data_IF_158041284527
#
_entry.id   IF_158041284527
#
_cell.length_a   1.000
_cell.length_b   1.000
_cell.length_c   1.000
_cell.angle_alpha   90.00
_cell.angle_beta   90.00
_cell.angle_gamma   90.00
#
_symmetry.space_group_name_H-M   'P 1'
#
loop_
_entity.id
_entity.type
_entity.pdbx_description
1 polymer ?
#
# COMPACT_ATOMS: atom_id res chain seq x y z
N UNK A 1 -7.61 -8.19 -6.27
CA UNK A 1 -7.61 -9.15 -7.50
C UNK A 1 -6.63 -9.63 -7.41
N UNK A 2 -6.77 -10.91 -8.50
CA UNK A 2 -5.63 -11.99 -8.71
C UNK A 2 -5.75 -11.99 -10.46
N UNK A 3 -4.39 -11.95 -10.85
CA UNK A 3 -4.60 -12.65 -12.45
C UNK A 3 -3.41 -13.29 -12.64
N UNK A 4 -3.41 -14.29 -14.26
CA UNK A 4 -2.54 -14.82 -14.32
C UNK A 4 -1.87 -14.12 -15.61
N UNK A 5 -0.08 -13.67 -15.33
CA UNK A 5 0.24 -13.39 -16.15
C UNK A 5 1.27 -13.89 -16.53
N UNK A 6 1.81 -13.39 -17.86
CA UNK A 6 2.75 -14.40 -18.88
C UNK A 6 3.51 -13.23 -19.65
N UNK A 7 4.49 -13.38 -20.34
CA UNK A 7 5.77 -12.82 -21.14
C UNK A 7 5.01 -11.72 -21.70
N UNK A 8 3.63 -11.33 -22.03
CA UNK A 8 3.06 -10.41 -22.61
C UNK A 8 2.54 -9.08 -21.47
N UNK A 9 2.52 -9.59 -20.43
CA UNK A 9 2.85 -8.00 -19.10
C UNK A 9 1.49 -8.41 -19.13
N UNK A 10 0.65 -7.29 -18.04
CA UNK A 10 -0.66 -7.13 -17.43
C UNK A 10 -0.27 -5.61 -17.07
N UNK A 11 -1.89 -5.22 -16.39
CA UNK A 11 -2.27 -4.12 -15.45
C UNK A 11 -3.38 -4.60 -14.96
N UNK A 12 -3.01 -4.76 -13.83
CA UNK A 12 -4.07 -4.99 -12.78
C UNK A 12 -4.42 -3.70 -12.18
N UNK A 13 -5.84 -3.53 -11.67
CA UNK A 13 -6.14 -2.27 -11.39
C UNK A 13 -7.33 -2.42 -10.29
N UNK A 14 -7.35 -2.20 -9.10
CA UNK A 14 -8.72 -2.32 -7.87
C UNK A 14 -9.20 -0.71 -7.69
N UNK A 15 -9.68 0.01 -9.29
CA UNK A 15 -10.14 1.53 -9.02
C UNK A 15 -10.63 1.87 -7.63
N UNK A 16 -11.61 0.72 -7.02
CA UNK A 16 -11.94 1.28 -5.85
C UNK A 16 -11.47 2.13 -4.31
N UNK A 17 -10.25 1.42 -4.74
CA UNK A 17 -9.14 1.14 -3.56
C UNK A 17 -7.93 2.71 -4.08
N UNK A 18 -8.12 2.87 -5.20
CA UNK A 18 -6.97 3.86 -5.94
C UNK A 18 -5.85 3.24 -6.27
N UNK A 19 -5.60 1.76 -6.15
CA UNK A 19 -4.59 1.03 -6.31
C UNK A 19 -4.09 0.20 -8.02
N UNK A 20 -3.23 0.36 -8.18
CA UNK A 20 -2.64 -0.10 -9.67
C UNK A 20 -0.92 -0.60 -9.97
N UNK A 21 -1.23 -2.04 -10.56
CA UNK A 21 0.31 -2.55 -11.05
C UNK A 21 0.52 -2.75 -12.24
N UNK A 22 1.28 -2.03 -12.94
CA UNK A 22 1.90 -2.27 -14.34
C UNK A 22 2.58 -3.41 -14.45
N UNK A 23 2.45 -4.58 -15.05
CA UNK A 23 3.59 -5.54 -15.61
C UNK A 23 3.94 -5.85 -16.81
N UNK A 24 5.32 -4.89 -17.16
CA UNK A 24 5.87 -4.75 -18.71
C UNK A 24 5.80 -5.71 -19.38
N UNK A 25 5.73 -5.97 -20.61
CA UNK A 25 6.24 -6.77 -21.37
C UNK A 25 7.29 -7.42 -21.45
N UNK A 26 7.88 -8.99 -20.97
CA UNK A 26 8.70 -9.28 -20.41
C UNK A 26 9.29 -9.61 -19.88
N UNK A 27 8.41 -8.58 -18.15
CA UNK A 27 8.47 -8.73 -16.93
C UNK A 27 8.66 -10.19 -16.32
N UNK A 28 8.18 -10.96 -17.15
CA UNK A 28 8.10 -12.52 -16.96
C UNK A 28 9.01 -13.18 -17.89
N UNK A 29 9.34 -14.22 -18.02
CA UNK A 29 10.27 -15.48 -18.56
C UNK A 29 9.42 -15.93 -19.76
N UNK A 30 9.78 -15.83 -21.09
CA UNK A 30 8.64 -16.28 -21.75
C UNK A 30 8.37 -17.56 -21.54
N UNK A 31 7.52 -18.03 -21.69
CA UNK A 31 6.90 -19.34 -21.57
C UNK A 31 6.80 -19.66 -19.93
N UNK A 32 6.38 -19.07 -19.59
CA UNK A 32 6.51 -18.37 -17.89
C UNK A 32 5.86 -18.25 -17.80
N UNK A 33 4.33 -18.40 -16.58
CA UNK A 33 3.14 -17.84 -16.12
C UNK A 33 3.08 -17.91 -14.35
N UNK A 34 2.78 -16.70 -14.44
CA UNK A 34 2.54 -16.60 -12.41
C UNK A 34 1.53 -16.16 -12.27
N UNK A 35 0.56 -16.24 -10.94
CA UNK A 35 0.16 -15.94 -10.78
C UNK A 35 0.24 -14.81 -9.65
N UNK A 36 -0.37 -13.22 -9.71
CA UNK A 36 -0.32 -12.08 -9.30
C UNK A 36 -1.39 -11.86 -8.67
N UNK A 37 -1.08 -10.91 -7.42
CA UNK A 37 -2.18 -10.59 -6.80
C UNK A 37 -1.97 -9.29 -6.19
N UNK A 38 -3.01 -8.47 -6.30
CA UNK A 38 -2.79 -7.15 -5.67
C UNK A 38 -4.02 -6.56 -5.07
N UNK A 39 -4.10 -5.83 -3.66
CA UNK A 39 -4.94 -6.31 -2.43
C UNK A 39 -4.56 -4.54 -1.66
N UNK A 40 -5.31 -4.06 -0.83
CA UNK A 40 -5.75 -3.64 0.39
C UNK A 40 -6.08 -4.23 1.43
N UNK A 41 -4.88 -4.07 2.14
CA UNK A 41 -5.11 -4.84 3.49
C UNK A 41 -5.58 -3.65 4.95
N UNK A 42 -6.85 -4.57 5.21
CA UNK A 42 -7.83 -3.56 6.25
C UNK A 42 -7.14 -3.96 7.70
N UNK A 43 -7.10 -5.18 7.95
CA UNK A 43 -6.33 -5.56 9.07
C UNK A 43 -5.55 -5.06 9.70
N UNK A 44 -5.80 -4.22 10.99
CA UNK A 44 -5.14 -3.44 11.70
C UNK A 44 -4.00 -4.08 12.71
N UNK A 45 -3.82 -5.18 12.67
CA UNK A 45 -2.98 -6.42 12.91
C UNK A 45 -1.91 -5.90 11.89
N UNK A 46 -1.83 -6.05 10.98
CA UNK A 46 -1.06 -5.57 9.91
C UNK A 46 -0.50 -3.97 9.36
N UNK A 47 -0.36 -3.25 10.67
CA UNK A 47 0.09 -1.79 10.38
C UNK A 47 1.47 -1.85 10.67
N UNK A 48 1.91 -1.44 10.58
CA UNK A 48 3.55 -1.06 11.05
C UNK A 48 3.37 -0.58 11.96
N UNK A 49 4.55 -0.82 13.39
CA UNK A 49 4.56 -0.25 14.09
C UNK A 49 5.94 0.42 14.03
N UNK A 50 5.01 1.88 13.93
CA UNK A 50 6.27 3.20 13.37
C UNK A 50 6.69 3.51 14.24
N UNK A 51 7.81 4.02 14.60
CA UNK A 51 8.64 4.68 15.46
C UNK A 51 7.92 6.34 15.92
N UNK A 52 8.65 6.60 17.12
CA UNK A 52 7.55 7.84 17.70
C UNK A 52 8.03 9.26 16.47
N UNK A 53 6.76 10.04 16.12
CA UNK A 53 6.97 11.07 15.05
C UNK A 53 6.12 10.70 13.85
N UNK A 54 6.70 9.09 13.46
CA UNK A 54 6.05 8.71 12.53
C UNK A 54 4.98 8.50 12.23
N UNK A 55 4.36 9.18 10.99
CA UNK A 55 2.31 8.38 11.00
C UNK A 55 1.85 8.13 9.79
N UNK A 56 1.24 6.92 9.65
CA UNK A 56 0.90 6.19 8.28
C UNK A 56 0.32 7.01 7.40
N UNK A 57 0.34 7.25 6.52
CA UNK A 57 -0.46 8.18 5.00
C UNK A 57 -0.62 7.46 3.97
N UNK A 58 -0.45 6.43 4.29
CA UNK A 58 -0.55 5.68 3.05
C UNK A 58 -1.97 4.25 3.29
N UNK A 59 -2.65 3.99 2.40
CA UNK A 59 -2.92 2.12 2.81
C UNK A 59 -2.02 1.21 2.72
N UNK A 60 -2.08 0.16 3.53
CA UNK A 60 -1.25 -0.83 3.41
C UNK A 60 -1.46 -1.49 1.99
N UNK A 61 -0.62 -1.84 0.91
CA UNK A 61 -1.15 -1.97 -0.12
C UNK A 61 0.41 -3.47 -0.18
N UNK A 62 -0.25 -4.35 -0.53
CA UNK A 62 0.21 -5.98 -0.94
C UNK A 62 -0.31 -6.41 -2.10
N UNK A 63 1.07 -6.35 -2.93
CA UNK A 63 1.22 -7.07 -4.20
C UNK A 63 2.50 -8.39 -4.28
N UNK A 64 1.84 -9.19 -5.31
CA UNK A 64 2.79 -10.21 -5.05
C UNK A 64 2.46 -11.74 -5.98
N UNK A 65 3.11 -13.08 -5.73
CA UNK A 65 3.81 -13.51 -4.41
C UNK A 65 5.03 -13.13 -4.54
N UNK A 66 5.54 -12.84 -3.18
CA UNK A 66 7.17 -12.22 -2.64
C UNK A 66 7.92 -13.58 -3.30
N UNK A 67 8.97 -12.83 -3.97
CA UNK A 67 10.28 -13.92 -4.25
C UNK A 67 9.89 -14.54 -5.85
N UNK A 68 8.79 -13.69 -6.44
CA UNK A 68 8.67 -13.90 -7.52
C UNK A 68 9.86 -13.50 -8.67
N UNK A 69 10.53 -14.33 -9.72
CA UNK A 69 11.38 -13.68 -10.42
C UNK A 69 11.06 -12.76 -11.72
N UNK A 70 11.11 -11.73 -11.81
CA UNK A 70 11.26 -10.72 -12.62
C UNK A 70 12.28 -10.41 -13.54
N UNK A 71 11.93 -10.04 -14.49
CA UNK A 71 13.47 -10.01 -15.52
C UNK A 71 13.19 -8.53 -15.28
N UNK A 72 12.11 -7.57 -15.52
CA UNK A 72 11.96 -6.59 -15.50
C UNK A 72 11.28 -5.90 -14.25
N UNK A 73 11.16 -4.37 -13.74
CA UNK A 73 10.42 -4.13 -12.53
C UNK A 73 9.25 -3.99 -13.27
N UNK A 74 8.25 -3.68 -11.77
CA UNK A 74 6.49 -3.58 -12.67
C UNK A 74 6.75 -2.29 -11.49
N UNK A 75 5.69 -1.20 -12.27
CA UNK A 75 5.30 -0.03 -11.30
C UNK A 75 3.94 -0.31 -10.65
N UNK A 76 4.25 -0.17 -9.38
CA UNK A 76 3.22 0.17 -8.24
C UNK A 76 2.25 1.32 -8.30
N UNK A 77 1.11 1.46 -8.90
CA UNK A 77 0.60 2.95 -7.68
C UNK A 77 -0.46 3.08 -6.63
N UNK A 78 -0.22 3.80 -5.78
CA UNK A 78 -1.20 3.86 -4.73
C UNK A 78 -1.33 5.34 -4.08
N UNK A 79 -2.55 5.50 -3.18
CA UNK A 79 -2.37 7.07 -3.06
C UNK A 79 -1.67 7.01 -1.70
N UNK A 80 -1.58 8.68 -1.32
CA UNK A 80 -1.46 8.93 -0.56
C UNK A 80 -1.91 10.19 0.31
N UNK A 81 -2.07 10.33 1.38
CA UNK A 81 -2.85 12.14 2.18
C UNK A 81 -1.93 12.49 2.92
N UNK A 82 -0.61 12.75 2.05
CA UNK A 82 0.49 13.71 2.43
C UNK A 82 -0.14 14.87 1.84
N UNK A 83 -0.24 16.26 2.43
CA UNK A 83 -0.23 17.38 1.99
C UNK A 83 1.39 18.07 1.29
N UNK A 84 1.62 17.87 0.19
CA UNK A 84 2.88 18.21 -0.40
C UNK A 84 3.10 19.44 -0.65
N UNK A 85 2.04 20.61 -0.71
CA UNK A 85 2.53 21.74 -1.12
C UNK A 85 3.32 22.91 -0.25
N UNK A 86 3.60 22.38 1.29
CA UNK A 86 4.05 22.72 2.07
C UNK A 86 5.50 22.60 2.28
N UNK A 87 5.84 21.56 1.72
CA UNK A 87 6.99 21.04 1.75
C UNK A 87 7.49 20.32 2.76
N UNK A 88 6.49 20.38 3.95
CA UNK A 88 6.53 19.82 5.51
C UNK A 88 6.91 18.54 6.07
N UNK A 89 7.15 17.75 5.09
CA UNK A 89 7.06 16.39 5.11
C UNK A 89 8.29 15.73 4.98
N UNK A 90 8.68 14.75 5.22
CA UNK A 90 9.94 14.11 5.00
C UNK A 90 9.35 12.45 5.47
N UNK A 91 8.93 11.87 4.22
CA UNK A 91 7.90 10.79 3.72
C UNK A 91 9.46 9.72 3.06
N UNK A 92 8.95 8.57 3.99
CA UNK A 92 9.27 7.33 3.72
C UNK A 92 8.42 6.08 3.08
N UNK A 93 8.93 5.33 2.21
CA UNK A 93 8.33 3.79 2.12
C UNK A 93 8.74 2.68 3.09
N UNK A 94 7.97 2.17 3.08
CA UNK A 94 8.11 0.84 4.17
C UNK A 94 7.69 -0.50 3.41
N UNK A 95 8.30 -1.29 3.65
CA UNK A 95 8.11 -2.93 3.36
C UNK A 95 7.92 -3.96 4.81
N UNK A 96 7.17 -4.47 4.36
CA UNK A 96 7.59 -5.88 5.19
C UNK A 96 7.19 -7.28 4.12
N UNK A 97 7.77 -8.60 4.64
CA UNK A 97 8.07 -9.47 3.93
C UNK A 97 7.01 -10.56 4.08
N UNK A 98 5.62 -10.26 4.51
CA UNK A 98 4.75 -10.62 4.70
C UNK A 98 4.17 -11.34 3.20
N UNK A 99 3.24 -12.52 3.47
CA UNK A 99 3.33 -13.45 2.46
C UNK A 99 1.52 -13.51 2.40
N UNK A 100 0.46 -12.91 1.91
CA UNK A 100 -1.18 -13.21 1.53
C UNK A 100 -1.20 -14.97 1.66
N UNK A 101 -0.33 -15.64 0.36
CA UNK A 101 -0.82 -16.92 0.14
C UNK A 101 -0.36 -18.15 1.61
N UNK A 102 0.48 -17.61 2.37
CA UNK A 102 0.91 -18.27 3.21
C UNK A 102 -0.61 -18.72 4.47
N UNK A 103 -1.19 -17.59 4.36
CA UNK A 103 -2.50 -18.02 4.91
C UNK A 103 -4.11 -18.82 4.15
N UNK A 104 -3.68 -18.93 3.64
CA UNK A 104 -4.83 -19.84 2.74
C UNK A 104 -4.60 -21.20 2.72
N UNK A 105 -3.47 -21.81 3.29
CA UNK A 105 -2.92 -23.38 2.83
C UNK A 105 -2.89 -23.99 4.25
N UNK A 106 -3.21 -23.36 5.17
CA UNK A 106 -2.80 -23.62 6.90
C UNK A 106 -4.46 -24.30 7.54
N UNK A 107 -5.83 -23.97 7.07
CA UNK A 107 -7.20 -24.12 6.99
C UNK A 107 -7.27 -25.70 7.06
N UNK A 108 -6.43 -26.91 7.34
CA UNK A 108 -6.55 -28.00 7.75
C UNK A 108 -5.82 -28.65 9.19
N UNK A 109 -6.15 -28.86 10.13
CA UNK A 109 -5.70 -29.20 11.15
C UNK A 109 -4.12 -28.99 12.06
N UNK A 110 -3.96 -27.63 12.34
CA UNK A 110 -3.40 -27.88 13.91
C UNK A 110 -3.69 -26.70 14.73
N UNK A 111 -3.69 -26.48 15.91
CA UNK A 111 -4.06 -25.37 17.03
C UNK A 111 -2.80 -25.34 17.57
N UNK A 112 -2.47 -24.01 17.07
CA UNK A 112 -0.96 -23.17 17.19
C UNK A 112 -1.57 -21.88 16.84
N UNK A 113 -2.21 -21.36 17.27
CA UNK A 113 -2.85 -19.99 17.64
C UNK A 113 -1.71 -18.48 18.58
N UNK A 114 -0.44 -19.01 17.53
CA UNK A 114 0.43 -17.87 18.28
C UNK A 114 1.53 -17.91 16.86
N UNK A 115 1.05 -17.54 16.05
CA UNK A 115 2.51 -17.07 15.21
C UNK A 115 2.19 -15.80 14.53
N UNK A 116 0.65 -14.97 14.59
CA UNK A 116 0.28 -13.73 14.02
C UNK A 116 0.79 -12.87 15.07
N UNK A 117 1.72 -13.24 16.12
CA UNK A 117 1.83 -11.87 17.09
C UNK A 117 3.47 -11.66 17.41
N UNK A 118 3.69 -12.26 16.19
CA UNK A 118 5.53 -12.20 15.89
C UNK A 118 5.35 -10.89 14.84
N UNK A 119 5.18 -9.61 14.97
CA UNK A 119 5.32 -8.99 14.88
C UNK A 119 5.38 -8.85 13.00
N UNK A 120 5.03 -8.42 12.18
CA UNK A 120 5.83 -8.21 10.62
C UNK A 120 6.80 -7.42 10.82
N UNK A 121 7.90 -7.73 10.21
CA UNK A 121 9.14 -6.64 10.85
C UNK A 121 9.21 -5.69 9.35
N UNK A 122 8.41 -4.38 9.65
CA UNK A 122 8.20 -3.54 8.66
C UNK A 122 9.64 -2.85 8.59
N UNK A 123 10.43 -2.64 7.39
CA UNK A 123 11.59 -1.85 6.97
C UNK A 123 11.55 -0.85 6.39
N UNK A 124 11.74 0.18 6.78
CA UNK A 124 12.30 1.57 5.58
C UNK A 124 13.35 1.35 4.79
N UNK A 125 12.48 1.11 3.43
CA UNK A 125 13.32 0.87 1.89
C UNK A 125 13.82 2.16 1.65
N UNK A 126 13.31 3.39 1.18
CA UNK A 126 13.28 4.42 0.85
C UNK A 126 12.83 6.04 1.56
N UNK A 127 13.60 6.96 1.46
CA UNK A 127 13.21 8.36 1.48
C UNK A 127 12.74 8.85 0.25
N UNK A 128 11.53 9.53 0.25
CA UNK A 128 10.60 10.00 -0.78
C UNK A 128 11.05 11.52 -0.81
N UNK A 129 10.84 11.93 -2.43
CA UNK A 129 10.95 13.43 -2.31
C UNK A 129 12.34 13.69 -3.21
N UNK A 130 13.17 12.61 -2.75
CA UNK A 130 14.72 13.39 -2.74
C UNK A 130 15.10 13.03 -4.43
N UNK A 131 16.40 13.56 -4.84
CA UNK A 131 16.57 13.15 -6.29
C UNK A 131 17.09 11.82 -6.26
N UNK A 132 16.24 11.31 -7.53
CA UNK A 132 16.02 9.72 -7.62
C UNK A 132 17.89 8.86 -8.06
N UNK A 133 17.86 8.10 -7.19
CA UNK A 133 19.16 7.62 -7.15
C UNK A 133 18.48 5.84 -7.48
N UNK A 134 18.97 6.46 -8.92
CA UNK A 134 18.77 4.88 -9.94
C UNK A 134 20.19 3.84 -9.92
N UNK A 135 19.97 2.72 -8.75
CA UNK A 135 21.13 2.16 -8.56
C UNK A 135 20.38 0.78 -9.48
N UNK A 136 20.64 -0.31 -10.36
CA UNK A 136 20.03 -1.32 -10.68
C UNK A 136 19.69 -1.82 -9.53
N UNK A 137 18.54 -2.84 -9.44
CA UNK A 137 17.88 -4.05 -8.91
C UNK A 137 17.48 -3.03 -6.94
N UNK A 138 17.52 -1.58 -7.38
CA UNK A 138 17.08 -1.05 -6.22
C UNK A 138 15.41 -0.49 -6.41
N UNK A 139 14.45 -0.32 -5.30
CA UNK A 139 13.05 0.07 -5.69
C UNK A 139 13.51 1.84 -5.36
N UNK A 140 12.56 2.29 -6.78
CA UNK A 140 12.45 3.72 -6.94
C UNK A 140 11.15 3.87 -6.89
N UNK A 141 10.81 5.36 -6.52
CA UNK A 141 9.38 5.94 -6.60
C UNK A 141 9.72 7.40 -6.62
N UNK A 142 8.21 7.72 -7.19
CA UNK A 142 7.98 9.11 -7.26
C UNK A 142 6.76 9.18 -6.66
N UNK A 143 6.93 10.79 -6.53
CA UNK A 143 5.59 11.20 -5.63
C UNK A 143 5.14 12.49 -6.94
N UNK A 144 3.23 12.49 -6.59
CA UNK A 144 2.89 13.47 -6.98
C UNK A 144 2.20 13.74 -6.00
N UNK A 145 0.86 14.73 -5.92
CA UNK A 145 0.54 15.60 -4.82
C UNK A 145 -0.26 14.58 -4.25
N UNK A 146 -1.01 13.54 -5.17
CA UNK A 146 -1.99 12.21 -4.56
C UNK A 146 -1.22 10.81 -4.42
N UNK A 147 0.05 10.47 -5.07
CA UNK A 147 0.40 9.13 -6.14
C UNK A 147 1.33 8.98 -5.40
N UNK A 148 1.94 7.60 -4.82
CA UNK A 148 3.47 7.00 -5.19
C UNK A 148 2.93 6.00 -6.65
N UNK A 149 4.47 6.01 -7.31
CA UNK A 149 4.64 5.49 -8.43
C UNK A 149 5.95 4.64 -7.80
N UNK A 150 5.53 3.46 -7.68
CA UNK A 150 6.92 2.61 -7.09
C UNK A 150 7.43 1.90 -7.95
N UNK A 151 8.10 1.71 -8.69
CA UNK A 151 9.22 0.77 -9.61
C UNK A 151 9.90 -0.40 -8.93
N UNK A 152 10.07 -1.29 -9.11
CA UNK A 152 10.33 -2.33 -7.90
C UNK A 152 10.50 -3.63 -8.62
N UNK A 153 11.36 -4.80 -8.71
CA UNK A 153 11.43 -5.93 -8.90
C UNK A 153 11.14 -6.78 -7.84
N UNK A 154 10.52 -6.36 -6.82
CA UNK A 154 10.06 -7.23 -5.60
C UNK A 154 9.32 -6.94 -5.07
N UNK A 155 7.72 -7.83 -5.90
CA UNK A 155 6.80 -6.89 -5.38
C UNK A 155 6.81 -7.77 -3.60
N UNK A 156 5.85 -6.87 -3.11
CA UNK A 156 6.00 -7.13 -1.52
C UNK A 156 4.73 -6.63 -1.06
N UNK A 157 4.70 -5.92 0.70
CA UNK A 157 3.43 -5.55 1.05
C UNK A 157 4.31 -4.09 1.18
N UNK A 158 3.80 -2.92 0.98
CA UNK A 158 4.42 -1.45 0.73
C UNK A 158 3.50 -0.36 1.51
N UNK A 159 3.78 0.75 2.72
CA UNK A 159 3.24 1.26 2.99
C UNK A 159 3.96 3.04 2.97
N UNK A 160 3.23 3.82 3.05
CA UNK A 160 3.82 5.45 3.11
C UNK A 160 3.74 5.55 4.44
N UNK A 161 4.80 6.46 4.91
CA UNK A 161 5.03 7.06 6.66
C UNK A 161 5.66 8.10 6.70
N UNK A 162 5.75 9.27 7.25
CA UNK A 162 6.23 10.53 7.02
C UNK A 162 6.15 10.81 8.53
N UNK A 163 7.13 12.12 8.86
CA UNK A 163 7.42 13.02 9.92
C UNK A 163 7.17 14.22 9.45
N UNK A 164 7.42 15.02 10.38
CA UNK A 164 7.56 16.76 10.38
C UNK A 164 9.11 16.85 9.95
N UNK A 165 9.15 17.42 8.77
CA UNK A 165 10.12 17.86 8.20
C UNK A 165 10.99 19.09 9.49
N UNK A 166 12.03 18.50 9.73
CA UNK A 166 12.76 19.51 10.64
C UNK A 166 13.59 20.46 9.89
N UNK A 167 13.56 20.72 8.53
CA UNK A 167 14.32 21.64 7.98
C UNK A 167 13.18 22.25 7.50
N UNK A 168 12.18 21.94 7.22
CA UNK A 168 11.17 23.06 6.66
C UNK A 168 10.20 24.06 7.89
N UNK A 169 10.27 25.43 7.62
CA UNK A 169 9.43 25.93 8.81
C UNK A 169 7.92 25.51 8.60
N UNK A 170 7.55 24.95 9.85
CA UNK A 170 6.01 24.69 9.70
C UNK A 170 5.37 23.42 9.81
N UNK A 171 4.25 23.31 9.95
CA UNK A 171 3.41 21.41 10.48
C UNK A 171 3.34 20.61 9.56
N UNK A 172 4.07 19.61 9.19
CA UNK A 172 3.03 18.82 8.16
C UNK A 172 1.91 18.67 8.37
N UNK A 173 0.98 18.60 7.04
CA UNK A 173 -0.40 17.85 7.24
C UNK A 173 -1.29 17.19 6.10
N UNK A 174 -2.12 16.72 6.92
CA UNK A 174 -2.35 15.50 6.16
C UNK A 174 -4.10 16.08 5.72
N UNK A 175 -4.31 15.12 4.44
CA UNK A 175 -5.70 15.82 3.90
C UNK A 175 -6.67 14.91 4.31
N UNK A 176 -7.90 14.84 4.67
CA UNK A 176 -8.71 14.39 5.66
C UNK A 176 -10.26 14.53 4.75
N UNK A 177 -10.74 13.47 4.47
CA UNK A 177 -12.17 13.63 3.99
C UNK A 177 -12.86 13.72 5.14
N UNK A 178 -14.26 14.26 5.21
CA UNK A 178 -15.50 14.05 6.29
C UNK A 178 -16.73 13.55 4.86
N UNK A 179 -17.10 12.04 5.33
CA UNK A 179 -18.32 11.41 5.05
C UNK A 179 -18.89 11.35 6.14
N UNK A 180 -20.47 11.64 5.46
CA UNK A 180 -22.04 11.60 6.28
C UNK A 180 -22.82 11.27 5.57
N UNK A 181 -23.31 10.05 6.43
CA UNK A 181 -23.83 8.96 6.15
C UNK A 181 -25.32 9.17 6.45
N UNK A 182 -26.86 9.16 6.21
CA UNK A 182 -28.08 9.47 6.64
C UNK A 182 -28.23 7.91 6.28
N UNK A 183 -29.31 7.37 7.31
CA UNK A 183 -30.02 6.70 7.76
C UNK A 183 -31.40 6.29 7.78
N UNK A 184 -31.62 5.93 6.76
CA UNK A 184 -33.38 6.58 6.30
C UNK A 184 -34.21 5.31 7.16
N UNK A 185 -33.64 4.82 8.10
CA UNK A 185 -34.72 3.43 9.21
C UNK A 185 -34.70 3.85 10.05
N UNK A 186 -33.34 4.79 10.70
CA UNK A 186 -33.45 4.99 11.70
C UNK A 186 -33.31 6.48 12.72
N UNK A 187 -33.42 7.39 11.37
CA UNK A 187 -33.15 8.57 11.65
C UNK A 187 -32.28 9.50 12.50
N UNK A 188 -30.74 8.26 12.27
CA UNK A 188 -29.51 8.72 12.35
C UNK A 188 -28.30 8.99 11.54
N UNK A 189 -27.61 10.26 11.81
CA UNK A 189 -26.40 10.59 10.99
C UNK A 189 -25.84 10.38 11.60
N UNK A 190 -24.97 9.47 10.80
CA UNK A 190 -23.55 8.95 11.21
C UNK A 190 -22.16 9.89 10.19
N UNK A 191 -21.22 10.73 11.20
CA UNK A 191 -20.36 11.52 10.24
C UNK A 191 -18.64 10.73 10.55
N UNK A 192 -18.38 10.53 9.47
CA UNK A 192 -17.12 9.92 9.56
C UNK A 192 -15.53 10.71 9.17
N UNK A 193 -14.57 11.01 9.86
CA UNK A 193 -13.32 11.49 9.68
C UNK A 193 -12.28 10.27 8.97
N UNK A 194 -11.56 10.43 7.82
CA UNK A 194 -11.12 9.66 7.40
C UNK A 194 -10.06 10.42 6.38
N UNK A 195 -8.57 9.77 5.99
CA UNK A 195 -7.66 10.08 5.39
C UNK A 195 -8.08 10.27 4.11
N UNK A 196 -8.02 11.42 2.98
CA UNK A 196 -8.35 11.59 2.07
C UNK A 196 -7.71 10.44 0.70
N UNK A 197 -8.10 9.42 0.77
CA UNK A 197 -7.89 8.37 -0.26
C UNK A 197 -8.81 7.56 -0.47
N UNK A 198 -8.92 6.93 -1.72
CA UNK A 198 -10.01 6.03 -1.80
C UNK A 198 -10.40 4.57 -1.31
N UNK A 199 -8.88 4.40 -0.62
CA UNK A 199 -9.04 3.34 0.21
C UNK A 199 -9.45 3.48 1.54
N UNK A 200 -8.98 4.74 2.01
CA UNK A 200 -10.16 4.98 3.14
C UNK A 200 -11.46 5.42 3.30
N UNK A 201 -11.98 5.45 2.25
CA UNK A 201 -13.05 5.89 2.24
C UNK A 201 -14.05 4.59 1.73
N UNK A 202 -13.04 3.49 1.04
CA UNK A 202 -14.21 2.38 0.61
C UNK A 202 -14.30 1.46 2.04
N UNK A 203 -13.26 1.65 2.98
CA UNK A 203 -12.89 0.62 4.23
C UNK A 203 -14.13 1.26 5.44
N UNK A 204 -14.77 2.83 5.31
CA UNK A 204 -15.65 3.08 6.08
C UNK A 204 -16.81 3.10 5.27
N UNK A 205 -17.30 3.12 3.88
CA UNK A 205 -18.57 2.79 3.61
C UNK A 205 -18.70 1.20 3.92
N UNK A 206 -17.73 0.23 3.60
CA UNK A 206 -17.79 -1.48 3.99
C UNK A 206 -18.35 -1.23 5.93
N UNK A 207 -18.24 -0.56 6.39
CA UNK A 207 -18.12 -0.73 7.76
C UNK A 207 -19.73 0.18 8.34
N UNK A 208 -20.23 1.16 7.30
CA UNK A 208 -21.72 1.61 7.19
C UNK A 208 -22.54 0.47 7.17
N UNK A 209 -23.08 -0.37 7.82
CA UNK A 209 -24.50 -1.33 7.40
C UNK A 209 -25.63 0.11 6.87
N UNK A 210 -25.93 -0.19 5.84
CA UNK A 210 -27.13 0.14 5.33
C UNK A 210 -28.30 -0.31 5.49
#
# INVERSE_FOLDING_TARGET
MRAVVDDQGALLVVPEVGVSMSIPEGAISRGRRHGLHLAVLGDDSLRPVLPTGLTLLSAIVACGPNGIDLVKPVILQFEHCAELRTGNWELSLWSTDFDLETKSNNSSNSSTSSSLASGSIWRKILTLGGEPINLPGQPFAQLDHSGVFLVTESPSVYAVAGENSVVAPGLAVKRICVAVFLSREKDHIRCHVMEDTKAAFKLVVEQVDF
#
